data_IF_681056134572
#
_entry.id   IF_681056134572
#
_cell.length_a   1.000
_cell.length_b   1.000
_cell.length_c   1.000
_cell.angle_alpha   90.00
_cell.angle_beta   90.00
_cell.angle_gamma   90.00
#
_symmetry.space_group_name_H-M   'P 1'
#
loop_
_entity.id
_entity.type
_entity.pdbx_description
1 polymer ?
#
# COMPACT_ATOMS: atom_id res chain seq x y z
N UNK A 1 -5.36 -10.20 -17.35
CA UNK A 1 -6.45 -10.74 -16.27
C UNK A 1 -5.52 -10.01 -14.66
N UNK A 2 -6.86 -9.70 -14.35
CA UNK A 2 -6.20 -9.66 -12.90
C UNK A 2 -7.09 -10.42 -11.97
N UNK A 3 -6.57 -10.73 -10.91
CA UNK A 3 -7.01 -11.95 -10.30
C UNK A 3 -7.04 -11.48 -8.72
N UNK A 4 -7.91 -11.08 -7.48
CA UNK A 4 -7.54 -10.85 -6.76
C UNK A 4 -8.00 -12.06 -5.80
N UNK A 5 -7.05 -12.04 -4.82
CA UNK A 5 -6.97 -13.32 -3.31
C UNK A 5 -6.88 -12.12 -2.40
N UNK A 6 -7.82 -12.59 -1.66
CA UNK A 6 -8.45 -12.54 -0.50
C UNK A 6 -7.66 -13.46 0.71
N UNK A 7 -6.97 -13.16 1.82
CA UNK A 7 -6.48 -13.90 2.13
C UNK A 7 -5.57 -13.56 3.44
N UNK A 8 -6.60 -14.01 4.45
CA UNK A 8 -5.92 -14.09 6.28
C UNK A 8 -4.94 -14.83 5.95
N UNK A 9 -4.36 -15.78 5.39
CA UNK A 9 -4.21 -17.42 5.81
C UNK A 9 -2.01 -16.77 5.23
N UNK A 10 -1.52 -16.04 6.29
CA UNK A 10 -0.22 -15.84 6.58
C UNK A 10 0.58 -16.69 5.92
N UNK A 11 0.00 -18.35 6.45
CA UNK A 11 1.73 -19.35 6.43
C UNK A 11 1.10 -19.48 5.11
N UNK A 12 0.22 -19.61 4.82
CA UNK A 12 0.26 -20.30 2.62
C UNK A 12 0.82 -19.18 1.83
N UNK A 13 0.55 -18.21 1.84
CA UNK A 13 0.26 -16.74 0.98
C UNK A 13 1.42 -16.57 0.16
N UNK A 14 2.93 -17.04 1.01
CA UNK A 14 4.13 -17.25 0.24
C UNK A 14 4.04 -18.23 -0.85
N UNK A 15 3.91 -19.16 -0.17
CA UNK A 15 3.88 -20.58 -1.38
C UNK A 15 3.25 -20.47 -2.33
N UNK A 16 2.07 -19.89 -2.22
CA UNK A 16 0.71 -19.70 -3.67
C UNK A 16 1.51 -18.58 -4.47
N UNK A 17 2.20 -17.23 -3.55
CA UNK A 17 2.58 -16.34 -4.53
C UNK A 17 3.62 -17.39 -5.33
N UNK A 18 4.95 -17.87 -4.76
CA UNK A 18 5.83 -18.60 -5.44
C UNK A 18 5.23 -19.25 -6.57
N UNK A 19 4.23 -20.45 -5.78
CA UNK A 19 3.84 -21.32 -7.23
C UNK A 19 2.98 -20.68 -8.55
N UNK A 20 2.28 -19.25 -8.52
CA UNK A 20 1.95 -18.32 -9.18
C UNK A 20 3.12 -17.70 -10.13
N UNK A 21 3.98 -17.17 -9.58
CA UNK A 21 5.16 -16.82 -10.23
C UNK A 21 5.86 -17.77 -11.08
N UNK A 22 5.97 -18.90 -10.74
CA UNK A 22 6.61 -19.96 -11.57
C UNK A 22 6.13 -20.36 -12.60
N UNK A 23 4.28 -20.22 -12.81
CA UNK A 23 3.56 -20.22 -13.70
C UNK A 23 3.26 -19.62 -14.72
N UNK A 24 4.00 -17.90 -14.71
CA UNK A 24 4.21 -16.84 -15.24
C UNK A 24 3.34 -15.63 -14.77
N UNK A 25 2.42 -15.82 -13.53
CA UNK A 25 1.84 -14.62 -12.86
C UNK A 25 2.72 -13.99 -12.48
N UNK A 26 2.44 -12.46 -12.66
CA UNK A 26 2.93 -11.30 -11.83
C UNK A 26 1.99 -11.30 -10.88
N UNK A 27 3.24 -11.41 -9.35
CA UNK A 27 2.13 -11.38 -7.87
C UNK A 27 2.38 -10.20 -7.55
N UNK A 28 1.56 -9.80 -6.99
CA UNK A 28 1.43 -8.21 -6.42
C UNK A 28 0.55 -8.68 -4.76
N UNK A 29 1.34 -7.97 -3.96
CA UNK A 29 0.82 -7.80 -2.36
C UNK A 29 0.33 -6.61 -2.38
N UNK A 30 -0.99 -6.58 -1.97
CA UNK A 30 -1.76 -5.11 -1.60
C UNK A 30 -1.32 -4.44 -0.34
N UNK A 31 -1.21 -4.94 0.72
CA UNK A 31 -0.26 -4.61 1.92
C UNK A 31 1.28 -3.58 1.30
N UNK A 32 2.17 -4.09 0.99
CA UNK A 32 3.17 -3.75 -0.01
C UNK A 32 2.95 -3.08 -1.05
N UNK A 33 2.07 -2.73 -1.52
CA UNK A 33 2.07 -1.77 -2.64
C UNK A 33 1.64 -0.53 -1.83
N UNK A 34 0.68 -0.84 -0.84
CA UNK A 34 0.06 0.63 -0.01
C UNK A 34 1.38 1.32 0.41
N UNK A 35 2.33 0.09 1.37
CA UNK A 35 3.85 1.03 1.66
C UNK A 35 4.29 1.39 0.94
N UNK A 36 4.87 0.72 -0.15
CA UNK A 36 5.63 1.58 -1.09
C UNK A 36 5.65 2.93 -1.62
N UNK A 37 3.67 3.11 -1.80
CA UNK A 37 3.39 4.37 -2.35
C UNK A 37 3.52 5.41 -1.24
N UNK A 38 3.04 4.91 0.09
CA UNK A 38 2.87 5.67 1.26
C UNK A 38 4.51 5.95 1.21
N UNK A 39 5.47 5.45 1.03
CA UNK A 39 7.22 5.98 1.08
C UNK A 39 7.78 6.48 -0.13
N UNK A 40 6.86 7.02 -1.29
CA UNK A 40 7.05 8.26 -2.01
C UNK A 40 7.07 9.42 -1.57
N UNK A 41 8.16 10.25 -2.14
CA UNK A 41 8.36 11.28 -1.84
C UNK A 41 7.35 12.13 -1.03
N UNK A 42 6.40 12.15 -2.67
CA UNK A 42 5.39 13.17 -3.01
C UNK A 42 4.53 13.18 -2.29
N UNK A 43 4.19 11.49 -1.82
CA UNK A 43 3.24 10.96 -0.80
C UNK A 43 3.80 11.56 0.72
N UNK A 44 4.86 11.24 1.11
CA UNK A 44 5.17 11.68 2.39
C UNK A 44 5.26 13.34 2.72
N UNK A 45 5.23 14.33 1.29
CA UNK A 45 5.07 15.82 1.60
C UNK A 45 3.70 15.61 2.24
N UNK A 46 2.92 15.19 1.21
CA UNK A 46 1.49 15.49 1.16
C UNK A 46 0.64 15.10 2.42
N UNK A 47 1.42 13.53 3.27
CA UNK A 47 0.88 13.20 4.51
C UNK A 47 1.31 14.42 5.94
N UNK A 48 2.80 14.98 5.68
CA UNK A 48 3.26 16.16 6.37
C UNK A 48 2.40 17.26 6.24
N UNK A 49 2.01 17.66 5.06
CA UNK A 49 1.03 18.29 5.26
C UNK A 49 -0.06 18.62 5.96
N UNK A 50 -0.54 17.40 5.79
CA UNK A 50 -2.12 16.59 6.38
C UNK A 50 -2.01 16.93 7.76
N UNK A 51 -1.07 16.10 8.27
CA UNK A 51 -0.87 16.15 10.00
C UNK A 51 0.21 16.63 10.92
N UNK A 52 0.95 17.52 9.92
CA UNK A 52 1.99 18.72 10.61
C UNK A 52 3.40 18.00 10.88
N UNK A 53 3.84 18.78 11.87
CA UNK A 53 4.98 18.19 12.23
C UNK A 53 5.07 17.29 13.90
N UNK A 54 4.01 16.62 14.40
CA UNK A 54 3.90 15.69 15.22
C UNK A 54 4.10 14.33 14.88
N UNK A 55 4.46 14.37 13.26
CA UNK A 55 4.46 12.77 12.40
C UNK A 55 5.79 12.89 12.15
N UNK A 56 6.53 13.36 12.51
CA UNK A 56 8.15 13.56 11.81
C UNK A 56 9.52 13.41 12.87
N UNK A 57 10.05 12.47 12.33
CA UNK A 57 11.42 11.87 13.18
C UNK A 57 12.69 12.77 13.15
N UNK A 58 13.54 12.82 13.68
CA UNK A 58 14.75 13.61 14.05
C UNK A 58 15.53 14.33 12.67
N UNK A 59 14.88 13.21 11.57
CA UNK A 59 15.73 13.57 10.49
C UNK A 59 14.65 14.85 9.56
N UNK A 60 13.55 14.67 9.94
CA UNK A 60 12.30 15.71 8.94
C UNK A 60 11.18 14.53 8.10
N UNK A 61 12.00 13.17 8.33
CA UNK A 61 11.28 12.47 7.37
C UNK A 61 9.73 11.75 8.60
N UNK A 62 8.66 11.09 7.30
CA UNK A 62 7.40 10.50 8.46
C UNK A 62 8.40 9.16 9.25
N UNK A 63 7.58 9.51 10.79
CA UNK A 63 7.82 8.43 11.66
C UNK A 63 6.67 7.41 11.41
N UNK A 64 6.46 6.22 11.12
CA UNK A 64 5.62 5.77 10.89
C UNK A 64 4.81 5.30 12.09
N UNK A 65 5.87 4.85 13.09
CA UNK A 65 5.29 4.68 14.76
C UNK A 65 4.00 5.49 15.01
N UNK A 66 4.98 6.96 14.63
CA UNK A 66 4.12 8.39 15.29
C UNK A 66 3.14 7.90 14.71
N UNK A 67 3.00 8.23 13.28
CA UNK A 67 1.86 8.24 12.59
C UNK A 67 0.92 7.31 13.11
N UNK A 68 1.34 6.22 12.49
CA UNK A 68 0.31 4.85 13.33
C UNK A 68 -0.67 5.22 14.36
N UNK A 69 -0.02 5.66 15.51
CA UNK A 69 -0.03 6.02 17.10
C UNK A 69 -1.16 7.11 16.63
N UNK A 70 -1.07 8.18 15.90
CA UNK A 70 -2.41 9.51 16.04
C UNK A 70 -3.26 8.56 15.00
N UNK A 71 -3.32 7.78 14.25
CA UNK A 71 -4.23 7.60 12.80
C UNK A 71 -5.32 5.95 14.00
N UNK A 72 -4.24 5.43 15.13
CA UNK A 72 -5.17 4.63 15.25
C UNK A 72 -6.05 5.18 16.67
N UNK A 73 -5.40 6.23 17.01
CA UNK A 73 -6.71 6.70 18.05
C UNK A 73 -8.13 7.55 17.66
N UNK A 74 -7.44 8.02 16.24
CA UNK A 74 -8.84 8.67 15.86
C UNK A 74 -9.01 8.41 14.21
N UNK A 75 -10.56 8.23 14.16
CA UNK A 75 -11.44 7.89 13.27
C UNK A 75 -11.10 8.73 12.01
N UNK A 76 -11.09 9.95 12.32
CA UNK A 76 -10.96 11.12 11.04
C UNK A 76 -9.82 11.06 10.98
N UNK A 77 -8.83 11.10 10.99
CA UNK A 77 -7.12 11.03 10.78
C UNK A 77 -7.29 9.79 10.15
N UNK A 78 -7.64 9.16 10.91
CA UNK A 78 -7.01 7.24 9.93
C UNK A 78 -8.33 7.88 8.15
N UNK A 79 -8.99 8.06 8.43
CA UNK A 79 -9.49 8.75 6.89
C UNK A 79 -9.06 9.63 6.08
N UNK A 80 -8.67 10.73 6.95
CA UNK A 80 -7.41 11.51 6.38
C UNK A 80 -6.26 10.90 5.39
N UNK A 81 -5.64 9.93 5.96
CA UNK A 81 -4.85 9.23 5.91
C UNK A 81 -5.41 8.66 4.65
N UNK A 82 -6.15 7.43 4.66
CA UNK A 82 -6.89 7.15 3.65
C UNK A 82 -7.17 7.70 2.12
N UNK A 83 -7.79 8.69 2.80
CA UNK A 83 -8.10 9.54 1.55
C UNK A 83 -6.69 10.04 0.80
N UNK A 84 -5.36 10.05 1.65
CA UNK A 84 -4.60 10.42 0.44
C UNK A 84 -3.91 8.92 -0.14
N UNK A 85 -3.97 8.14 0.46
CA UNK A 85 -3.48 6.99 -0.02
C UNK A 85 -4.11 5.85 -0.87
N UNK A 86 -5.16 5.94 -0.86
CA UNK A 86 -6.23 5.13 -1.76
C UNK A 86 -6.27 5.54 -2.77
N UNK A 87 -6.16 6.65 -3.49
CA UNK A 87 -6.48 6.76 -4.90
C UNK A 87 -5.56 6.84 -5.62
N UNK A 88 -3.91 6.91 -5.14
CA UNK A 88 -2.67 6.35 -5.56
C UNK A 88 -2.69 4.60 -5.77
N UNK A 89 -3.10 4.33 -4.75
CA UNK A 89 -3.28 2.68 -5.19
C UNK A 89 -4.30 2.08 -6.38
N UNK A 90 -5.29 2.75 -6.07
CA UNK A 90 -6.44 2.54 -7.48
C UNK A 90 -5.79 2.96 -8.40
N UNK A 91 -5.43 4.03 -8.34
CA UNK A 91 -4.43 4.49 -9.90
C UNK A 91 -3.23 3.43 -10.02
N UNK A 92 -2.34 2.88 -9.49
CA UNK A 92 -1.52 1.62 -9.66
C UNK A 92 -2.17 0.50 -10.34
N UNK A 93 -3.24 0.18 -9.77
CA UNK A 93 -4.33 -1.00 -10.42
C UNK A 93 -4.48 -0.94 -11.33
N UNK A 94 -5.46 0.40 -11.82
CA UNK A 94 -5.53 0.64 -13.35
C UNK A 94 -4.68 0.91 -14.40
N UNK A 95 -2.98 1.26 -13.50
CA UNK A 95 -2.23 1.30 -14.61
C UNK A 95 -1.49 -0.11 -14.99
N UNK A 96 -1.86 -0.80 -13.95
CA UNK A 96 -1.01 -2.16 -14.03
C UNK A 96 -2.48 -2.63 -14.94
N UNK A 97 -3.60 -2.65 -14.89
CA UNK A 97 -4.24 -3.48 -16.16
C UNK A 97 -4.10 -2.68 -17.02
N UNK A 98 -4.10 -1.78 -17.78
CA UNK A 98 -3.55 -1.36 -18.58
C UNK A 98 -2.20 -1.64 -19.29
N UNK A 99 -1.05 -1.74 -18.50
CA UNK A 99 0.09 -2.27 -19.36
C UNK A 99 0.06 -3.68 -19.27
N UNK A 100 -0.62 -4.50 -18.08
CA UNK A 100 -0.80 -5.86 -18.51
C UNK A 100 -1.92 -6.36 -18.82
N UNK A 101 -1.56 -7.03 -20.13
CA UNK A 101 -3.12 -8.11 -20.73
C UNK A 101 -2.94 -8.94 -19.90
N UNK A 102 -2.16 -9.61 -19.14
CA UNK A 102 -1.76 -11.01 -19.25
C UNK A 102 -1.72 -11.49 -17.45
N UNK A 103 -1.52 -12.34 -16.90
CA UNK A 103 -2.46 -12.92 -15.57
C UNK A 103 -1.38 -11.82 -14.46
N UNK A 104 -2.22 -11.00 -13.62
CA UNK A 104 -1.62 -10.31 -12.39
C UNK A 104 -2.75 -11.19 -11.36
N UNK A 105 -1.93 -11.13 -10.46
CA UNK A 105 -2.52 -11.50 -9.01
C UNK A 105 -2.01 -10.59 -7.90
N UNK A 106 -2.90 -9.72 -7.14
CA UNK A 106 -2.77 -9.57 -6.08
C UNK A 106 -3.47 -9.84 -4.68
N UNK A 107 -3.07 -9.63 -4.12
CA UNK A 107 -2.87 -10.46 -2.20
C UNK A 107 -3.40 -9.09 -1.74
N UNK A 108 -4.47 -9.37 -1.15
CA UNK A 108 -4.46 -8.46 -0.22
C UNK A 108 -4.24 -9.05 1.32
#
# INVERSE_FOLDING_TARGET
MIIGLTGGIASGKSTVSKYLAEKGFKVYDADKIAKDISEKKSVQEEIILTFGNKILDKNGNVDRKKLKEIVFENKEKLEKLNGIIHPKVINFYKELKERNTDKVIIFD
#
